data_IF_970194211751
#
_entry.id   IF_970194211751
#
_cell.length_a   1.000
_cell.length_b   1.000
_cell.length_c   1.000
_cell.angle_alpha   90.00
_cell.angle_beta   90.00
_cell.angle_gamma   90.00
#
_symmetry.space_group_name_H-M   'P 1'
#
loop_
_entity.id
_entity.type
_entity.pdbx_description
1 polymer ?
#
# COMPACT_ATOMS: atom_id res chain seq x y z
N UNK A 1 8.54 23.89 0.66
CA UNK A 1 9.05 23.92 2.41
C UNK A 1 10.92 23.66 1.92
N UNK A 2 11.39 24.79 2.52
CA UNK A 2 12.59 24.95 3.07
C UNK A 2 13.45 23.56 3.37
N UNK A 3 14.14 22.89 2.56
CA UNK A 3 14.90 21.48 3.39
C UNK A 3 15.50 21.45 4.17
N UNK A 4 15.98 22.71 4.78
CA UNK A 4 16.64 23.10 5.76
C UNK A 4 16.12 22.86 7.11
N UNK A 5 14.57 22.53 7.15
CA UNK A 5 13.85 23.01 8.11
C UNK A 5 12.88 21.22 8.06
N UNK A 6 13.50 20.35 7.55
CA UNK A 6 13.17 19.81 7.45
C UNK A 6 14.51 17.93 7.81
N UNK A 7 13.68 17.01 9.03
CA UNK A 7 14.75 16.72 9.67
C UNK A 7 14.31 14.83 9.60
N UNK A 8 15.18 14.08 9.16
CA UNK A 8 14.20 12.72 9.25
C UNK A 8 15.39 11.60 8.88
N UNK A 9 15.07 11.15 9.99
CA UNK A 9 16.43 9.17 9.84
C UNK A 9 16.66 8.58 8.90
N UNK A 10 17.29 8.22 7.33
CA UNK A 10 17.36 7.61 6.66
C UNK A 10 18.41 6.09 7.34
N UNK A 11 17.54 5.42 6.65
CA UNK A 11 17.99 3.89 6.86
C UNK A 11 19.01 3.45 5.39
N UNK A 12 18.61 4.24 4.29
CA UNK A 12 19.28 4.34 2.92
C UNK A 12 19.80 5.32 2.38
N UNK A 13 20.59 4.91 1.56
CA UNK A 13 21.44 6.03 0.63
C UNK A 13 20.70 6.77 0.01
N UNK A 14 19.48 6.43 -0.13
CA UNK A 14 18.39 7.06 -1.61
C UNK A 14 18.43 8.49 -2.08
N UNK A 15 18.40 9.58 -2.48
CA UNK A 15 19.02 11.02 -2.24
C UNK A 15 17.75 11.41 -2.32
N UNK A 16 17.67 12.05 -0.65
CA UNK A 16 16.78 12.81 -0.16
C UNK A 16 16.75 14.38 -0.67
N UNK A 17 15.83 15.27 -0.51
CA UNK A 17 15.92 16.76 -0.87
C UNK A 17 16.61 17.62 0.26
N UNK A 18 16.78 16.46 1.28
CA UNK A 18 16.72 17.36 3.04
C UNK A 18 18.36 16.81 3.66
N UNK A 19 19.34 17.63 3.96
CA UNK A 19 20.35 17.06 4.51
C UNK A 19 20.61 16.55 5.98
N UNK A 20 19.07 17.16 7.10
CA UNK A 20 19.50 16.79 8.11
C UNK A 20 18.73 14.81 8.24
N UNK A 21 19.58 14.57 8.37
CA UNK A 21 19.33 12.67 8.74
C UNK A 21 19.51 11.99 10.12
N UNK A 22 20.52 12.72 11.05
CA UNK A 22 20.84 12.20 12.24
C UNK A 22 19.79 12.67 13.10
N UNK A 23 19.80 11.75 14.38
CA UNK A 23 18.46 11.70 15.69
C UNK A 23 18.83 13.16 16.07
N UNK A 24 20.23 13.71 16.13
CA UNK A 24 19.99 14.89 16.63
C UNK A 24 19.87 16.18 16.24
N UNK A 25 19.91 16.01 14.74
CA UNK A 25 19.32 17.04 13.67
C UNK A 25 17.51 17.24 14.37
N UNK A 26 16.83 16.21 14.43
CA UNK A 26 15.50 16.41 15.18
C UNK A 26 15.43 16.92 16.18
N UNK A 27 16.33 16.62 17.45
CA UNK A 27 16.22 17.05 18.03
C UNK A 27 16.68 18.98 18.06
N UNK A 28 17.67 19.16 17.44
CA UNK A 28 18.10 20.41 16.77
C UNK A 28 16.92 21.45 16.36
N UNK A 29 15.98 20.96 15.27
CA UNK A 29 15.17 21.14 15.03
C UNK A 29 13.91 21.68 15.35
N UNK A 30 13.55 20.71 16.56
CA UNK A 30 12.61 20.92 17.28
C UNK A 30 12.65 22.23 18.36
N UNK A 31 14.30 22.31 18.84
CA UNK A 31 14.29 23.78 19.76
C UNK A 31 14.80 25.13 18.90
N UNK A 32 15.06 24.68 17.70
CA UNK A 32 14.75 26.00 17.04
C UNK A 32 13.18 26.90 16.85
N UNK A 33 13.73 28.18 16.86
CA UNK A 33 12.54 29.07 16.38
C UNK A 33 12.38 28.59 14.80
N UNK A 34 10.73 28.38 14.65
CA UNK A 34 10.24 28.52 13.71
C UNK A 34 9.35 26.96 13.23
N UNK A 35 9.11 27.00 11.99
CA UNK A 35 8.09 25.58 12.03
C UNK A 35 9.25 24.71 11.52
N UNK A 36 9.15 23.14 11.49
CA UNK A 36 9.68 22.20 11.03
C UNK A 36 9.13 21.08 10.32
N UNK A 37 9.32 20.04 9.94
CA UNK A 37 8.92 18.76 9.89
C UNK A 37 9.85 17.71 10.02
N UNK A 38 9.73 16.71 10.99
CA UNK A 38 10.86 15.74 11.59
C UNK A 38 9.48 14.77 10.88
N UNK A 39 10.65 13.90 10.77
CA UNK A 39 10.60 12.38 10.01
C UNK A 39 10.89 10.82 11.14
N UNK A 40 10.11 10.02 11.32
CA UNK A 40 10.65 9.12 12.20
C UNK A 40 9.78 7.75 12.13
N UNK A 41 10.40 6.25 12.67
CA UNK A 41 9.37 5.40 13.32
C UNK A 41 8.63 5.81 14.22
N UNK A 42 7.59 4.73 14.77
CA UNK A 42 7.20 5.04 16.28
C UNK A 42 8.14 5.07 17.49
N UNK A 43 9.51 4.56 17.08
CA UNK A 43 10.33 4.39 18.39
C UNK A 43 10.81 6.04 18.27
N UNK A 44 10.89 6.44 16.97
CA UNK A 44 11.67 8.18 17.35
C UNK A 44 10.33 9.05 17.78
N UNK A 45 9.19 8.58 17.73
CA UNK A 45 8.27 9.74 18.66
C UNK A 45 7.78 9.49 20.12
N UNK A 46 8.32 8.36 20.43
CA UNK A 46 8.13 7.80 22.00
C UNK A 46 8.98 7.76 22.12
N UNK A 47 10.52 7.78 21.69
CA UNK A 47 11.53 8.23 22.60
C UNK A 47 12.40 9.85 22.89
N UNK A 48 13.48 9.98 23.56
CA UNK A 48 14.21 10.90 23.64
C UNK A 48 13.90 12.16 23.44
N UNK A 49 14.01 12.12 22.08
CA UNK A 49 14.43 12.61 20.83
C UNK A 49 13.28 13.83 20.46
N UNK A 50 11.56 13.28 20.51
CA UNK A 50 10.73 13.91 20.44
C UNK A 50 9.69 14.31 21.62
N UNK A 51 10.34 14.95 22.67
CA UNK A 51 9.46 15.48 23.81
C UNK A 51 8.22 15.44 23.89
N UNK A 52 7.24 14.97 24.98
CA UNK A 52 5.93 15.03 25.01
C UNK A 52 5.56 16.41 24.92
N UNK A 53 4.14 16.61 23.93
CA UNK A 53 3.68 17.88 23.38
C UNK A 53 4.73 18.72 22.37
N UNK A 54 5.82 18.13 22.22
CA UNK A 54 6.78 19.21 20.86
C UNK A 54 6.09 19.61 19.82
N UNK A 55 4.94 18.56 19.39
CA UNK A 55 4.44 18.12 18.29
C UNK A 55 2.91 19.51 18.18
N UNK A 56 3.14 20.54 17.07
CA UNK A 56 1.75 20.66 16.75
C UNK A 56 0.51 20.30 16.66
N UNK A 57 1.37 19.06 15.67
CA UNK A 57 0.74 17.80 14.70
C UNK A 57 1.16 16.58 14.35
N UNK A 58 0.75 15.53 14.63
CA UNK A 58 1.31 14.45 14.63
C UNK A 58 0.84 13.19 13.04
N UNK A 59 1.55 13.67 12.11
CA UNK A 59 0.79 12.87 10.71
C UNK A 59 1.65 10.98 11.13
N UNK A 60 0.26 10.05 10.81
CA UNK A 60 0.35 8.59 11.08
C UNK A 60 -0.15 7.97 9.41
N UNK A 61 0.78 8.19 8.70
CA UNK A 61 0.65 7.46 7.86
C UNK A 61 0.70 5.71 7.74
N UNK A 62 0.06 4.98 6.90
CA UNK A 62 -0.20 3.72 6.85
C UNK A 62 -1.01 3.50 8.11
N UNK A 63 -2.17 4.42 8.45
CA UNK A 63 -2.42 4.49 9.93
C UNK A 63 -3.91 3.00 10.39
N UNK A 64 -3.90 2.75 8.77
CA UNK A 64 -5.41 1.46 8.61
C UNK A 64 -3.93 0.27 9.53
N UNK A 65 -3.08 -0.04 9.54
CA UNK A 65 -2.11 -0.67 9.60
C UNK A 65 -1.81 -0.24 10.94
N UNK A 66 -1.52 1.08 11.54
CA UNK A 66 -0.55 1.07 12.44
C UNK A 66 -1.70 0.34 13.94
N UNK A 67 -1.04 -0.09 14.82
CA UNK A 67 -1.56 -0.40 15.92
C UNK A 67 -2.12 0.35 16.73
N UNK A 68 -3.25 0.35 17.77
CA UNK A 68 -3.97 1.33 18.23
C UNK A 68 -2.94 0.97 19.85
N UNK A 69 -2.35 0.15 20.30
CA UNK A 69 -1.18 0.31 21.05
C UNK A 69 -0.37 1.77 20.86
N UNK A 70 0.76 1.63 19.92
CA UNK A 70 1.13 2.31 18.80
C UNK A 70 1.04 3.69 18.58
N UNK A 71 -0.21 3.77 18.10
CA UNK A 71 -0.65 4.97 18.13
C UNK A 71 -0.99 5.89 19.59
N UNK A 72 -1.51 4.97 20.54
CA UNK A 72 -1.47 5.59 21.69
C UNK A 72 -0.26 6.22 22.61
N UNK A 73 0.91 5.46 21.93
CA UNK A 73 2.20 5.86 22.49
C UNK A 73 3.05 6.90 21.86
N UNK A 74 2.86 7.17 20.20
CA UNK A 74 3.13 7.99 19.78
C UNK A 74 2.35 9.26 19.85
N UNK A 75 1.15 9.34 20.44
CA UNK A 75 -0.01 10.43 20.68
C UNK A 75 1.20 11.01 22.18
N UNK A 76 1.92 10.57 22.89
CA UNK A 76 2.30 11.61 23.40
C UNK A 76 2.74 12.53 22.95
N UNK A 77 3.75 12.92 22.09
CA UNK A 77 4.50 14.00 21.20
C UNK A 77 3.77 14.94 20.92
N UNK A 78 1.85 14.70 20.70
CA UNK A 78 1.26 16.03 20.63
C UNK A 78 -0.46 15.61 21.05
N UNK A 79 -1.48 16.85 20.57
CA UNK A 79 -2.81 16.58 21.15
C UNK A 79 -3.58 16.59 20.19
N UNK A 80 -2.82 17.02 18.90
CA UNK A 80 -3.70 16.66 17.61
C UNK A 80 -2.45 15.67 16.63
N UNK A 81 -3.40 14.60 15.94
CA UNK A 81 -3.36 13.73 15.58
C UNK A 81 -3.87 14.04 13.76
N UNK A 82 -3.09 13.38 13.06
CA UNK A 82 -3.93 13.47 11.45
C UNK A 82 -3.67 11.71 11.23
N UNK A 83 -4.47 10.70 10.97
CA UNK A 83 -4.40 9.41 10.66
C UNK A 83 -4.69 9.43 9.42
N UNK A 84 -3.50 8.74 8.62
CA UNK A 84 -3.81 8.99 6.61
C UNK A 84 -4.00 7.18 6.80
N UNK A 85 -4.63 6.71 5.98
CA UNK A 85 -4.82 5.01 5.52
C UNK A 85 -5.67 4.75 5.15
N UNK A 86 -6.19 3.55 5.30
CA UNK A 86 -7.47 2.95 4.71
C UNK A 86 -7.36 1.77 5.65
N UNK A 87 -8.76 1.66 6.65
CA UNK A 87 -8.92 0.54 7.25
C UNK A 87 -9.62 -0.83 6.27
N UNK A 88 -9.75 -0.87 5.11
CA UNK A 88 -10.23 -1.52 4.56
C UNK A 88 -9.04 -2.52 4.07
N UNK A 89 -7.82 -1.93 4.13
CA UNK A 89 -6.38 -2.74 3.51
C UNK A 89 -6.06 -3.66 5.00
N UNK A 90 -5.68 -4.83 4.59
CA UNK A 90 -5.26 -5.87 5.82
C UNK A 90 -4.24 -5.15 6.54
N UNK A 91 -5.12 -5.87 7.98
CA UNK A 91 -4.31 -5.35 8.95
C UNK A 91 -2.62 -5.47 9.44
N UNK A 92 -1.36 -5.43 9.90
CA UNK A 92 -0.37 -6.04 10.47
C UNK A 92 -0.84 -7.48 10.87
N UNK A 93 0.16 -8.28 10.41
CA UNK A 93 0.42 -9.25 10.86
C UNK A 93 0.62 -9.54 12.72
N UNK A 94 0.36 -9.33 13.65
CA UNK A 94 0.97 -9.45 15.07
C UNK A 94 0.96 -10.49 15.29
N UNK A 95 1.78 -11.08 15.80
CA UNK A 95 2.64 -12.59 16.19
C UNK A 95 2.05 -12.73 17.61
N UNK A 96 1.20 -11.69 18.22
CA UNK A 96 0.75 -11.83 19.88
C UNK A 96 -0.84 -11.78 19.44
N UNK A 97 -1.68 -12.79 20.43
CA UNK A 97 -2.77 -12.24 20.53
C UNK A 97 -2.92 -11.62 22.21
N UNK A 98 -3.57 -10.50 22.10
CA UNK A 98 -3.90 -10.01 23.52
C UNK A 98 -5.56 -10.09 23.50
N UNK A 99 -5.71 -10.46 24.90
CA UNK A 99 -7.03 -10.27 25.43
C UNK A 99 -8.22 -9.15 25.08
N UNK A 100 -7.64 -7.69 25.21
CA UNK A 100 -7.97 -6.41 24.23
C UNK A 100 -8.05 -6.53 22.95
N UNK A 101 -8.72 -5.22 22.37
CA UNK A 101 -8.20 -5.43 20.91
C UNK A 101 -7.22 -4.00 20.38
N UNK A 102 -6.05 -4.32 21.45
CA UNK A 102 -5.08 -3.29 20.96
C UNK A 102 -4.28 -3.77 19.95
N UNK A 103 -4.40 -4.58 19.36
CA UNK A 103 -3.58 -5.13 17.89
C UNK A 103 -4.45 -4.53 16.91
N UNK A 104 -5.73 -4.11 16.74
CA UNK A 104 -6.43 -3.74 16.08
C UNK A 104 -5.39 -1.90 15.11
N UNK A 105 -5.83 -1.78 14.38
CA UNK A 105 -5.35 -0.34 13.85
C UNK A 105 -6.58 0.91 14.39
N UNK A 106 -5.73 2.09 14.39
CA UNK A 106 -6.60 3.00 15.15
C UNK A 106 -7.75 3.66 13.72
N UNK A 107 -7.23 3.78 12.66
CA UNK A 107 -8.65 3.76 11.78
C UNK A 107 -9.58 2.51 11.65
N UNK A 108 -8.78 1.28 12.16
CA UNK A 108 -10.41 0.23 12.12
C UNK A 108 -10.86 0.89 13.36
N UNK A 109 -10.42 1.02 14.19
CA UNK A 109 -10.85 1.47 15.93
C UNK A 109 -12.08 2.42 15.88
N UNK A 110 -11.91 3.27 15.18
CA UNK A 110 -12.62 4.22 14.73
C UNK A 110 -13.66 4.46 13.82
N UNK A 111 -13.59 3.53 12.79
CA UNK A 111 -14.46 2.97 11.51
C UNK A 111 -15.53 2.03 12.49
N UNK A 112 -15.35 1.25 13.44
CA UNK A 112 -15.87 0.87 14.39
C UNK A 112 -17.12 -0.08 13.24
N UNK A 113 -16.34 -1.20 12.45
CA UNK A 113 -17.31 -1.90 11.83
C UNK A 113 -17.90 -1.47 10.65
N UNK A 114 -17.42 -0.10 10.52
CA UNK A 114 -18.03 0.35 9.09
C UNK A 114 -17.07 0.13 7.94
N UNK A 115 -17.45 0.10 6.72
CA UNK A 115 -16.60 0.11 5.40
C UNK A 115 -15.47 1.52 5.32
N UNK A 116 -16.20 2.81 5.64
CA UNK A 116 -16.04 3.73 5.35
C UNK A 116 -16.12 4.69 6.49
N UNK A 117 -15.05 5.58 6.63
CA UNK A 117 -15.28 6.36 8.12
C UNK A 117 -16.21 7.46 8.13
N UNK A 118 -17.10 7.67 9.31
CA UNK A 118 -18.32 8.63 9.55
C UNK A 118 -17.67 10.30 9.12
N UNK A 119 -18.47 10.47 8.22
CA UNK A 119 -17.49 12.23 7.38
C UNK A 119 -17.76 12.97 8.77
N UNK A 120 -17.80 12.68 9.83
CA UNK A 120 -17.95 13.31 11.28
C UNK A 120 -15.87 13.70 11.60
N UNK A 121 -15.71 12.22 11.10
CA UNK A 121 -14.44 11.94 12.01
C UNK A 121 -13.00 12.27 10.32
N UNK A 122 -13.66 12.29 9.58
CA UNK A 122 -12.50 12.59 8.31
C UNK A 122 -12.98 12.79 7.39
N UNK A 123 -11.91 13.06 5.97
CA UNK A 123 -12.34 13.42 4.97
C UNK A 123 -11.97 11.62 4.09
N UNK A 124 -13.10 11.11 3.40
CA UNK A 124 -12.74 10.42 2.00
C UNK A 124 -12.29 10.64 1.02
N UNK A 125 -11.18 9.79 0.29
CA UNK A 125 -10.72 10.61 -0.73
C UNK A 125 -11.25 9.14 -1.84
N UNK A 126 -12.39 9.85 -2.30
CA UNK A 126 -13.43 9.23 -3.39
C UNK A 126 -12.44 9.29 -4.79
N UNK A 127 -11.53 9.78 -5.55
CA UNK A 127 -11.03 9.76 -6.57
C UNK A 127 -9.89 8.80 -6.79
N UNK A 128 -10.25 7.44 -7.00
CA UNK A 128 -9.06 6.97 -7.64
C UNK A 128 -8.36 7.23 -8.90
N UNK A 129 -7.32 7.72 -8.62
CA UNK A 129 -6.15 7.94 -9.87
C UNK A 129 -5.20 6.24 -10.52
N UNK A 130 -5.78 4.99 -10.55
CA UNK A 130 -5.02 3.88 -10.33
C UNK A 130 -6.02 3.35 -11.06
N UNK A 131 -7.20 2.27 -10.72
CA UNK A 131 -8.11 1.86 -11.02
C UNK A 131 -8.91 2.47 -12.53
N UNK A 132 -8.89 1.60 -13.65
CA UNK A 132 -10.09 1.70 -14.30
C UNK A 132 -11.67 1.85 -14.15
N UNK A 133 -12.43 2.50 -14.52
CA UNK A 133 -13.64 2.35 -13.95
C UNK A 133 -14.38 0.77 -13.49
N UNK A 134 -14.60 0.57 -14.66
CA UNK A 134 -14.87 -1.35 -14.26
C UNK A 134 -14.16 -2.40 -13.37
N UNK A 135 -12.88 -1.76 -12.76
CA UNK A 135 -12.17 -2.52 -11.60
C UNK A 135 -12.61 -1.59 -10.06
N UNK A 136 -12.68 -0.17 -10.73
CA UNK A 136 -13.01 0.71 -9.57
C UNK A 136 -14.57 0.44 -8.82
N UNK A 137 -15.35 -0.33 -9.61
CA UNK A 137 -17.04 0.16 -9.51
C UNK A 137 -17.05 -1.66 -8.72
N UNK A 138 -15.95 -2.23 -9.56
CA UNK A 138 -16.30 -4.02 -8.45
C UNK A 138 -15.90 -3.74 -6.69
N UNK A 139 -14.75 -3.17 -6.73
CA UNK A 139 -13.84 -2.76 -5.64
C UNK A 139 -14.75 -1.62 -4.51
N UNK A 140 -15.14 -0.52 -5.00
CA UNK A 140 -15.90 0.54 -4.55
C UNK A 140 -17.11 -0.38 -3.99
N UNK A 141 -17.70 -1.14 -4.66
CA UNK A 141 -18.66 -1.94 -4.43
C UNK A 141 -18.71 -2.85 -2.98
N UNK A 142 -17.87 -3.24 -3.07
CA UNK A 142 -17.28 -4.64 -2.01
C UNK A 142 -16.48 -3.87 -0.67
N UNK A 143 -16.12 -2.65 -1.28
CA UNK A 143 -14.95 -2.41 0.72
C UNK A 143 -15.42 -1.16 0.45
N UNK A 144 -15.77 0.00 -0.51
CA UNK A 144 -15.97 0.87 -0.27
C UNK A 144 -17.80 2.03 -0.22
N UNK A 145 -18.47 1.20 -0.19
CA UNK A 145 -19.82 1.29 -0.02
C UNK A 145 -20.43 2.54 -1.04
N UNK A 146 -19.95 1.85 -2.17
CA UNK A 146 -20.16 2.13 -3.29
C UNK A 146 -19.70 4.14 -4.00
N UNK A 147 -18.66 4.46 -2.58
CA UNK A 147 -18.29 5.76 -2.57
C UNK A 147 -17.09 6.05 -3.51
N UNK A 148 -16.33 5.09 -3.95
CA UNK A 148 -15.03 5.01 -4.41
C UNK A 148 -15.36 5.20 -6.36
N UNK A 149 -14.65 6.24 -6.59
CA UNK A 149 -15.05 6.40 -8.33
C UNK A 149 -13.47 6.21 -9.04
N UNK A 150 -13.27 6.36 -10.20
CA UNK A 150 -11.88 6.26 -10.80
C UNK A 150 -11.89 8.07 -11.42
N UNK A 151 -10.66 8.45 -11.50
CA UNK A 151 -10.26 9.68 -12.18
C UNK A 151 -10.35 9.68 -13.55
N UNK A 152 -10.74 10.86 -14.30
CA UNK A 152 -10.43 10.44 -15.66
C UNK A 152 -9.51 10.55 -16.22
N UNK A 153 -8.74 10.24 -15.87
CA UNK A 153 -7.34 10.05 -16.02
C UNK A 153 -7.44 8.61 -16.16
N UNK A 154 -7.79 7.77 -15.67
CA UNK A 154 -7.89 6.39 -15.06
C UNK A 154 -8.63 5.70 -16.44
N UNK A 155 -10.05 5.69 -16.36
CA UNK A 155 -10.61 5.45 -17.44
C UNK A 155 -10.25 5.28 -18.95
N UNK A 156 -8.92 6.41 -18.87
CA UNK A 156 -8.03 6.14 -20.52
C UNK A 156 -7.53 5.24 -20.21
N UNK A 157 -7.02 4.10 -19.52
CA UNK A 157 -6.26 3.27 -19.21
C UNK A 157 -6.79 1.51 -20.49
N UNK A 158 -6.01 1.41 -21.14
CA UNK A 158 -6.91 0.30 -21.64
C UNK A 158 -5.39 -0.67 -22.32
N UNK A 159 -5.80 -1.77 -21.85
CA UNK A 159 -5.18 -3.17 -22.78
C UNK A 159 -5.85 -3.51 -23.91
N UNK A 160 -5.26 -3.55 -24.76
CA UNK A 160 -5.51 -4.04 -26.32
C UNK A 160 -5.98 -5.87 -26.21
N UNK A 161 -7.38 -5.73 -26.57
CA UNK A 161 -7.75 -6.63 -26.49
C UNK A 161 -8.45 -7.66 -25.25
N UNK A 162 -8.18 -6.51 -24.73
CA UNK A 162 -8.53 -7.41 -22.61
C UNK A 162 -9.51 -6.39 -22.23
N UNK A 163 -10.57 -6.81 -21.81
CA UNK A 163 -11.89 -5.88 -20.80
C UNK A 163 -11.21 -5.55 -19.71
N UNK A 164 -10.86 -4.48 -19.26
CA UNK A 164 -10.66 -3.80 -18.18
C UNK A 164 -12.06 -4.53 -16.65
N UNK A 165 -11.12 -5.11 -15.63
CA UNK A 165 -12.01 -5.31 -14.99
C UNK A 165 -11.29 -6.72 -14.38
N UNK A 166 -12.27 -7.21 -13.52
CA UNK A 166 -11.88 -8.51 -13.13
C UNK A 166 -12.25 -9.42 -13.85
N UNK A 167 -11.44 -10.86 -13.86
CA UNK A 167 -11.86 -11.97 -14.62
C UNK A 167 -11.29 -12.89 -13.76
N UNK A 168 -12.34 -14.56 -13.73
CA UNK A 168 -12.18 -15.00 -12.88
C UNK A 168 -12.15 -16.51 -14.00
N UNK A 169 -10.82 -17.23 -13.51
CA UNK A 169 -10.63 -18.49 -14.47
C UNK A 169 -10.80 -19.68 -13.47
N UNK A 170 -11.75 -20.57 -13.40
CA UNK A 170 -11.62 -21.57 -12.49
C UNK A 170 -10.57 -22.73 -13.01
N UNK A 171 -10.13 -23.47 -12.43
CA UNK A 171 -8.93 -23.95 -12.23
C UNK A 171 -9.00 -25.41 -11.87
N UNK A 172 -9.61 -27.01 -12.28
CA UNK A 172 -10.11 -27.69 -11.81
C UNK A 172 -8.38 -28.30 -11.23
N UNK A 173 -8.45 -28.72 -9.96
CA UNK A 173 -7.71 -29.57 -8.86
C UNK A 173 -8.12 -30.23 -7.82
N UNK A 174 -7.13 -31.34 -7.22
CA UNK A 174 -7.56 -31.70 -6.05
C UNK A 174 -6.66 -32.25 -5.46
N UNK A 175 -6.76 -32.17 -3.45
CA UNK A 175 -6.33 -32.45 -2.66
C UNK A 175 -4.73 -31.86 -2.69
N UNK A 176 -4.88 -30.18 -3.14
CA UNK A 176 -4.09 -29.46 -2.88
C UNK A 176 -4.36 -28.55 -1.11
N UNK A 177 -3.69 -27.85 -0.46
CA UNK A 177 -3.57 -27.75 0.42
C UNK A 177 -2.92 -26.08 0.42
N UNK A 178 -1.76 -26.29 0.46
CA UNK A 178 -0.78 -24.56 0.58
C UNK A 178 -0.06 -24.37 -1.11
N UNK A 179 -0.49 -25.40 -2.00
CA UNK A 179 0.06 -25.11 -3.34
C UNK A 179 -0.55 -25.83 -4.39
N UNK A 180 -1.04 -25.64 -5.69
CA UNK A 180 -1.56 -26.10 -6.50
C UNK A 180 -0.84 -25.81 -8.02
N UNK A 181 -0.15 -26.89 -8.66
CA UNK A 181 0.42 -26.99 -9.95
C UNK A 181 -0.31 -26.58 -10.87
N UNK A 182 -1.64 -27.00 -10.96
CA UNK A 182 -2.57 -26.66 -12.04
C UNK A 182 -2.65 -25.38 -12.08
N UNK A 183 -2.75 -24.60 -11.03
CA UNK A 183 -3.01 -23.77 -10.70
C UNK A 183 -1.54 -22.56 -11.18
N UNK A 184 -0.69 -23.07 -10.80
CA UNK A 184 0.60 -22.55 -11.30
C UNK A 184 0.98 -22.22 -12.74
N UNK A 185 0.60 -23.64 -13.33
CA UNK A 185 0.42 -23.25 -14.67
C UNK A 185 -0.29 -22.39 -15.50
N UNK A 186 -2.05 -22.50 -14.76
CA UNK A 186 -2.53 -21.60 -15.68
C UNK A 186 -1.90 -19.86 -15.50
N UNK A 187 -1.48 -19.48 -14.26
CA UNK A 187 -0.43 -18.16 -13.73
C UNK A 187 0.09 -18.19 -15.25
N UNK A 188 1.22 -19.32 -15.52
CA UNK A 188 2.15 -19.05 -16.61
C UNK A 188 1.06 -18.72 -17.93
N UNK A 189 0.53 -19.42 -18.21
CA UNK A 189 -0.34 -19.29 -19.42
C UNK A 189 -1.14 -18.20 -19.40
N UNK A 190 -1.73 -17.40 -18.01
CA UNK A 190 -2.16 -15.85 -18.42
C UNK A 190 -1.26 -14.94 -18.89
N UNK A 191 0.22 -14.93 -18.02
CA UNK A 191 1.04 -14.20 -17.91
C UNK A 191 1.41 -13.93 -19.45
N UNK A 192 1.83 -15.36 -20.18
CA UNK A 192 2.65 -15.42 -21.26
C UNK A 192 0.84 -14.92 -22.87
N UNK A 193 -0.58 -14.88 -22.10
CA UNK A 193 -1.58 -14.52 -23.36
C UNK A 193 -1.52 -12.92 -22.86
N UNK A 194 -1.24 -12.25 -21.79
CA UNK A 194 -0.80 -10.54 -21.75
C UNK A 194 0.16 -9.90 -22.24
N UNK A 195 1.94 -10.45 -22.01
CA UNK A 195 2.83 -9.99 -22.57
C UNK A 195 2.79 -9.62 -23.85
N UNK A 196 3.07 -8.70 -24.10
CA UNK A 196 2.99 -7.98 -26.01
C UNK A 196 2.18 -7.25 -26.17
N UNK A 197 1.00 -7.50 -25.15
CA UNK A 197 -0.21 -6.57 -25.39
C UNK A 197 -0.31 -5.35 -25.20
N UNK A 198 -0.75 -4.42 -26.14
CA UNK A 198 0.02 -2.76 -26.14
C UNK A 198 -1.03 -2.08 -24.93
N UNK A 199 -0.64 -1.53 -23.97
CA UNK A 199 -0.75 -0.45 -22.97
C UNK A 199 -0.44 0.70 -23.30
N UNK A 200 -1.16 1.00 -22.87
CA UNK A 200 -1.93 2.69 -22.81
C UNK A 200 -2.09 3.18 -21.24
N UNK A 201 -1.20 3.53 -20.23
CA UNK A 201 -1.51 4.67 -19.17
C UNK A 201 -1.24 5.96 -19.84
N UNK A 202 -2.40 7.34 -20.03
CA UNK A 202 -1.90 8.31 -20.24
C UNK A 202 -0.87 9.13 -19.47
N UNK A 203 -0.78 8.83 -18.50
CA UNK A 203 -0.08 9.12 -17.21
C UNK A 203 1.50 9.22 -17.74
N UNK A 204 1.81 7.84 -18.15
CA UNK A 204 3.03 7.65 -18.36
C UNK A 204 3.40 7.81 -20.05
N UNK A 205 2.50 7.81 -20.78
CA UNK A 205 2.96 7.74 -22.09
C UNK A 205 1.74 7.93 -22.86
N UNK A 206 1.80 8.65 -23.92
CA UNK A 206 1.26 9.17 -24.95
C UNK A 206 0.91 8.11 -26.12
N UNK A 207 1.79 7.26 -26.38
CA UNK A 207 1.79 5.75 -27.02
C UNK A 207 1.21 4.75 -26.16
N UNK A 208 0.71 3.77 -26.99
CA UNK A 208 1.02 2.20 -26.64
C UNK A 208 2.25 1.77 -26.50
N UNK A 209 2.28 1.12 -25.49
CA UNK A 209 3.34 0.18 -25.22
C UNK A 209 3.17 -1.25 -24.89
N UNK A 210 4.33 -2.26 -25.64
CA UNK A 210 4.07 -3.49 -25.06
C UNK A 210 4.06 -3.65 -23.60
N UNK A 211 3.40 -4.41 -23.21
CA UNK A 211 3.13 -5.01 -21.91
C UNK A 211 4.50 -6.20 -21.44
N UNK A 212 5.20 -5.57 -20.43
CA UNK A 212 6.73 -5.70 -20.30
C UNK A 212 6.68 -6.87 -18.75
N UNK A 213 6.93 -8.21 -18.96
CA UNK A 213 7.41 -9.08 -17.38
C UNK A 213 6.87 -7.96 -16.14
N UNK A 214 7.72 -7.05 -16.09
CA UNK A 214 7.67 -5.85 -14.74
C UNK A 214 6.40 -5.12 -14.82
N UNK A 215 5.42 -5.65 -15.31
CA UNK A 215 4.49 -4.79 -15.64
C UNK A 215 3.44 -5.68 -15.09
N UNK A 216 3.44 -6.96 -14.82
CA UNK A 216 2.70 -8.35 -13.91
C UNK A 216 3.15 -8.40 -12.89
N UNK A 217 2.11 -8.06 -11.70
CA UNK A 217 2.16 -8.95 -10.54
C UNK A 217 1.56 -10.04 -10.46
N UNK A 218 2.12 -11.02 -9.66
CA UNK A 218 1.15 -12.67 -9.43
C UNK A 218 1.68 -12.30 -7.66
N UNK A 219 -0.19 -12.78 -7.44
CA UNK A 219 0.18 -12.68 -5.88
C UNK A 219 -0.63 -14.04 -5.36
N UNK A 220 0.31 -14.88 -4.41
CA UNK A 220 -0.65 -15.77 -4.04
C UNK A 220 -1.01 -15.99 -2.21
N UNK A 221 -1.68 -16.22 -1.87
CA UNK A 221 -2.10 -16.40 -0.28
C UNK A 221 -0.60 -16.82 0.66
N UNK A 222 -0.35 -18.05 0.14
CA UNK A 222 0.65 -19.01 0.54
C UNK A 222 2.23 -18.89 0.07
N UNK A 223 3.14 -18.86 0.53
CA UNK A 223 4.54 -18.66 0.77
C UNK A 223 5.04 -20.17 -0.78
N UNK A 224 4.36 -21.42 -0.52
CA UNK A 224 4.82 -22.47 -0.97
C UNK A 224 4.22 -22.42 -2.91
N UNK A 225 3.19 -21.98 -2.33
CA UNK A 225 2.52 -21.25 -3.95
C UNK A 225 3.33 -20.12 -4.54
N UNK A 226 3.57 -19.58 -3.97
CA UNK A 226 4.94 -18.38 -4.23
C UNK A 226 6.13 -18.77 -4.90
N UNK A 227 6.51 -20.11 -4.24
CA UNK A 227 7.70 -20.33 -4.56
C UNK A 227 7.40 -21.24 -5.74
N UNK A 228 6.43 -22.39 -6.04
CA UNK A 228 6.31 -22.50 -7.02
C UNK A 228 5.84 -21.96 -8.35
N UNK A 229 4.78 -20.90 -8.08
CA UNK A 229 4.51 -19.88 -9.29
C UNK A 229 5.82 -19.21 -9.97
N UNK A 230 6.98 -19.18 -8.93
CA UNK A 230 8.60 -18.49 -9.18
C UNK A 230 8.98 -19.31 -10.07
N UNK A 231 9.10 -20.79 -9.64
CA UNK A 231 9.46 -21.64 -10.09
C UNK A 231 8.38 -21.99 -11.56
N UNK A 232 7.72 -22.21 -12.35
CA UNK A 232 7.00 -22.70 -13.72
C UNK A 232 7.13 -21.44 -13.90
N UNK A 233 7.17 -20.44 -13.48
CA UNK A 233 7.68 -18.85 -14.21
C UNK A 233 9.19 -18.86 -14.92
N UNK A 234 10.11 -19.20 -14.27
CA UNK A 234 11.39 -19.55 -14.04
C UNK A 234 11.57 -20.63 -15.43
N UNK A 235 10.75 -21.36 -15.50
CA UNK A 235 11.09 -22.31 -16.26
C UNK A 235 10.39 -22.28 -17.46
N UNK A 236 9.35 -21.47 -17.66
CA UNK A 236 9.09 -20.64 -18.73
C UNK A 236 9.73 -19.29 -19.43
N UNK A 237 10.95 -19.21 -18.70
CA UNK A 237 12.04 -18.24 -19.30
C UNK A 237 11.28 -17.09 -18.79
N UNK A 238 10.27 -16.89 -17.89
CA UNK A 238 9.53 -15.41 -17.61
C UNK A 238 10.02 -15.02 -15.86
N UNK A 239 11.26 -14.54 -16.27
CA UNK A 239 12.03 -14.15 -15.09
C UNK A 239 11.57 -12.77 -14.02
N UNK A 240 11.18 -11.70 -15.08
CA UNK A 240 11.27 -10.29 -14.53
C UNK A 240 9.60 -10.70 -13.80
N UNK A 241 8.75 -11.32 -14.32
CA UNK A 241 7.14 -11.16 -13.27
C UNK A 241 7.47 -11.02 -11.76
N UNK A 242 6.76 -10.22 -11.56
CA UNK A 242 6.67 -9.98 -9.90
C UNK A 242 6.05 -11.08 -9.23
N UNK A 243 5.98 -11.85 -8.43
CA UNK A 243 5.31 -12.85 -7.50
C UNK A 243 5.65 -12.46 -6.15
N UNK A 244 4.60 -12.45 -5.57
CA UNK A 244 5.25 -12.42 -4.19
C UNK A 244 3.64 -12.80 -3.03
N UNK A 245 3.92 -12.68 -1.76
CA UNK A 245 2.72 -13.10 -0.80
C UNK A 245 1.91 -11.57 -0.80
N UNK A 246 0.61 -11.43 -0.63
CA UNK A 246 -0.09 -9.88 -0.40
C UNK A 246 0.28 -9.37 -0.15
N UNK A 247 1.18 -9.29 1.39
CA UNK A 247 2.11 -8.34 2.43
C UNK A 247 2.82 -8.10 1.39
N UNK A 248 3.60 -8.16 0.73
CA UNK A 248 4.87 -7.47 0.17
C UNK A 248 4.37 -7.05 -1.05
N UNK A 249 3.02 -7.17 -1.66
CA UNK A 249 2.47 -5.69 -2.41
C UNK A 249 2.14 -4.84 -2.14
N UNK A 250 1.65 -4.41 -1.21
CA UNK A 250 1.32 -2.85 -0.52
C UNK A 250 2.27 -1.77 -0.83
N UNK A 251 1.38 -0.82 -1.12
CA UNK A 251 2.00 0.29 -1.71
C UNK A 251 2.61 0.71 -2.99
N UNK A 252 2.89 -0.46 -3.51
CA UNK A 252 3.51 -0.52 -5.46
C UNK A 252 2.41 0.19 -6.39
N UNK A 253 3.45 0.55 -7.12
CA UNK A 253 2.46 0.94 -8.57
C UNK A 253 3.05 -0.27 -9.75
N UNK A 254 1.63 -0.81 -9.69
CA UNK A 254 1.84 -1.35 -11.17
C UNK A 254 0.64 -0.90 -11.84
N UNK A 255 0.45 -1.10 -13.42
CA UNK A 255 -0.34 -1.04 -14.53
C UNK A 255 -1.60 -1.74 -14.02
N UNK A 256 -2.49 -1.24 -13.53
CA UNK A 256 -3.95 -1.62 -13.37
C UNK A 256 -5.11 -0.72 -14.14
#
# INVERSE_FOLDING_TARGET
MDPSLIAKEMKHDDPVPWDQQAKDDIERLLGSRGGCLVGGTAWTMTGRTVPPGSLDLLVIDEAGQFSLANTLAVSRATKRLLLLGDPQQLPQVTQGKHPEPVDESALGWLAHGAHTLPAKLGYFLATSWRMHPDLCAAVSELSYDGRLHSAPAASKRRLSGVRAGVECVYVPHGGNSTQSPEEAAEVVRQVRAHLGLAWLDPRESTEEQPLAEKDILVVAAYNAQVQLIQHELRAAGLRGVRVGPWTSSRGRKLPW
#
